data_IF_524802296621
#
_entry.id   IF_524802296621
#
_cell.length_a   1.000
_cell.length_b   1.000
_cell.length_c   1.000
_cell.angle_alpha   90.00
_cell.angle_beta   90.00
_cell.angle_gamma   90.00
#
_symmetry.space_group_name_H-M   'P 1'
#
loop_
_entity.id
_entity.type
_entity.pdbx_description
1 polymer ?
#
# COMPACT_ATOMS: atom_id res chain seq x y z
N UNK A 1 -16.87 10.92 16.64
CA UNK A 1 -15.73 10.86 16.70
C UNK A 1 -14.35 10.02 15.69
N UNK A 2 -14.47 11.34 14.36
CA UNK A 2 -13.87 10.89 12.95
C UNK A 2 -13.06 12.25 13.53
N UNK A 3 -12.50 13.21 14.54
CA UNK A 3 -12.32 14.36 14.57
C UNK A 3 -11.10 14.62 15.52
N UNK A 4 -10.79 13.51 16.35
CA UNK A 4 -9.50 12.96 17.68
C UNK A 4 -8.76 11.93 16.75
N UNK A 5 -9.22 11.41 15.55
CA UNK A 5 -8.13 10.52 14.78
C UNK A 5 -7.28 11.18 14.37
N UNK A 6 -7.73 12.14 13.37
CA UNK A 6 -7.26 13.08 12.11
C UNK A 6 -6.50 13.89 13.51
N UNK A 7 -6.52 14.74 13.94
CA UNK A 7 -5.41 15.19 14.82
C UNK A 7 -4.64 14.68 15.51
N UNK A 8 -4.20 13.11 16.10
CA UNK A 8 -3.59 12.51 16.28
C UNK A 8 -2.65 12.08 15.31
N UNK A 9 -3.37 12.06 14.19
CA UNK A 9 -2.34 11.03 12.99
C UNK A 9 -1.61 12.48 12.39
N UNK A 10 -2.34 13.50 12.49
CA UNK A 10 -1.72 14.81 11.88
C UNK A 10 -0.42 15.65 13.16
N UNK A 11 -1.00 15.52 14.07
CA UNK A 11 0.13 15.22 15.20
C UNK A 11 1.66 14.87 15.00
N UNK A 12 1.47 13.87 15.07
CA UNK A 12 2.43 12.72 14.97
C UNK A 12 3.07 12.69 13.56
N UNK A 13 2.70 13.17 12.37
CA UNK A 13 3.01 13.36 10.86
C UNK A 13 3.96 14.81 11.16
N UNK A 14 3.56 15.85 11.42
CA UNK A 14 4.04 17.37 11.94
C UNK A 14 5.41 17.41 12.73
N UNK A 15 5.40 16.37 13.97
CA UNK A 15 6.39 16.25 15.08
C UNK A 15 7.32 15.19 15.02
N UNK A 16 7.21 14.20 13.79
CA UNK A 16 8.39 13.12 13.73
C UNK A 16 8.26 13.17 12.37
N UNK A 17 8.06 13.99 11.23
CA UNK A 17 8.50 14.34 10.22
C UNK A 17 9.22 15.64 9.93
N UNK A 18 9.33 16.09 10.91
CA UNK A 18 10.50 17.61 10.52
C UNK A 18 11.34 17.08 10.33
N UNK A 19 12.06 17.95 8.53
CA UNK A 19 12.16 17.60 7.57
C UNK A 19 13.85 17.31 7.15
N UNK A 20 14.54 16.62 8.25
CA UNK A 20 16.12 16.43 8.34
C UNK A 20 16.65 15.35 9.83
N UNK A 21 15.67 14.51 10.62
CA UNK A 21 16.19 13.70 11.20
C UNK A 21 16.86 12.76 11.15
N UNK A 22 17.98 11.85 11.82
CA UNK A 22 18.64 10.57 11.08
C UNK A 22 17.49 9.70 12.12
N UNK A 23 17.86 8.15 11.66
CA UNK A 23 16.64 7.66 12.53
C UNK A 23 16.94 7.26 14.10
N UNK A 24 18.71 7.40 14.10
CA UNK A 24 19.14 7.81 15.87
C UNK A 24 18.26 8.47 16.30
N UNK A 25 17.39 10.24 15.84
CA UNK A 25 17.41 10.65 16.97
C UNK A 25 16.01 10.39 17.29
N UNK A 26 15.43 9.57 16.77
CA UNK A 26 13.73 8.82 17.15
C UNK A 26 13.66 8.20 18.49
N UNK A 27 13.79 8.67 19.48
CA UNK A 27 13.27 7.81 20.35
C UNK A 27 12.86 6.14 20.62
N UNK A 28 13.32 4.93 20.72
CA UNK A 28 12.98 3.87 20.85
C UNK A 28 11.32 3.90 21.33
N UNK A 29 11.22 4.49 21.83
CA UNK A 29 9.38 4.65 22.09
C UNK A 29 8.62 5.00 21.02
N UNK A 30 9.24 6.09 20.09
CA UNK A 30 8.44 6.97 19.17
C UNK A 30 8.79 5.96 17.86
N UNK A 31 9.61 4.72 17.61
CA UNK A 31 9.76 4.03 16.57
C UNK A 31 8.54 3.72 15.76
N UNK A 32 7.86 3.34 16.93
CA UNK A 32 6.05 2.35 16.70
C UNK A 32 5.30 3.39 16.00
N UNK A 33 5.57 4.31 15.98
CA UNK A 33 4.34 5.12 15.15
C UNK A 33 4.80 5.78 13.70
N UNK A 34 6.23 4.94 13.20
CA UNK A 34 5.85 4.89 11.64
C UNK A 34 5.69 3.67 11.73
N UNK A 35 4.94 2.90 11.93
CA UNK A 35 3.95 1.83 11.33
C UNK A 35 2.77 1.90 11.18
N UNK A 36 2.28 3.50 12.06
CA UNK A 36 1.07 4.06 11.90
C UNK A 36 0.49 3.78 10.61
N UNK A 37 1.24 4.18 8.74
CA UNK A 37 0.29 4.39 7.66
C UNK A 37 0.57 2.95 7.51
N UNK A 38 1.18 2.35 8.04
CA UNK A 38 1.07 0.33 7.25
C UNK A 38 0.15 -0.33 7.99
N UNK A 39 0.26 -0.17 8.85
CA UNK A 39 -1.51 -0.23 9.71
C UNK A 39 -2.53 -0.09 9.15
N UNK A 40 -2.73 1.37 8.98
CA UNK A 40 -3.96 1.84 8.43
C UNK A 40 -3.92 1.21 6.89
N UNK A 41 -3.19 1.10 6.16
CA UNK A 41 -3.19 0.61 4.61
C UNK A 41 -3.78 -1.28 5.16
N UNK A 42 -3.39 -1.45 6.40
CA UNK A 42 -3.54 -3.40 6.33
C UNK A 42 -5.06 -3.25 6.72
N UNK A 43 -5.21 -2.30 7.77
CA UNK A 43 -6.77 -2.51 8.35
C UNK A 43 -7.79 -1.85 6.93
N UNK A 44 -7.50 -0.56 6.35
CA UNK A 44 -8.43 -0.34 5.11
C UNK A 44 -8.41 -1.76 4.01
N UNK A 45 -7.59 -2.17 3.65
CA UNK A 45 -7.79 -3.46 2.97
C UNK A 45 -8.44 -4.40 3.79
N UNK A 46 -8.82 -4.48 5.19
CA UNK A 46 -10.27 -5.54 5.51
C UNK A 46 -11.02 -5.52 5.71
N UNK A 47 -11.76 -3.66 4.98
CA UNK A 47 -12.86 -3.42 4.69
C UNK A 47 -14.09 -4.22 3.45
N UNK A 48 -14.79 -4.87 4.08
CA UNK A 48 -15.68 -5.68 3.64
C UNK A 48 -16.55 -4.86 2.37
N UNK A 49 -16.68 -3.74 2.63
CA UNK A 49 -17.48 -3.39 1.73
C UNK A 49 -16.97 -2.97 0.08
N UNK A 50 -17.72 -3.75 -0.78
CA UNK A 50 -17.52 -3.96 -2.12
C UNK A 50 -17.74 -2.77 -2.69
N UNK A 51 -18.58 -2.03 -2.41
CA UNK A 51 -18.86 -0.75 -3.07
C UNK A 51 -18.19 0.44 -3.00
N UNK A 52 -17.39 0.22 -2.36
CA UNK A 52 -16.13 1.38 -1.80
C UNK A 52 -14.71 0.36 -2.39
N UNK A 53 -14.50 -0.56 -2.65
CA UNK A 53 -13.30 -1.37 -2.95
C UNK A 53 -12.51 -0.51 -3.61
N UNK A 54 -12.66 0.15 -4.55
CA UNK A 54 -11.83 1.05 -4.91
C UNK A 54 -11.58 2.10 -4.92
N UNK A 55 -11.94 2.33 -3.71
CA UNK A 55 -11.36 3.38 -2.58
C UNK A 55 -10.80 3.08 -1.88
N UNK A 56 -11.14 2.14 -1.05
CA UNK A 56 -9.99 1.11 -0.12
C UNK A 56 -8.79 0.93 -0.73
N UNK A 57 -9.04 0.69 -2.10
CA UNK A 57 -7.40 -0.20 -2.24
C UNK A 57 -6.47 0.96 -2.76
N UNK A 58 -7.16 2.47 -3.35
CA UNK A 58 -6.81 3.56 -3.61
C UNK A 58 -5.62 4.35 -2.10
N UNK A 59 -6.92 4.14 -1.40
CA UNK A 59 -6.41 4.83 0.23
C UNK A 59 -5.49 4.01 0.58
N UNK A 60 -5.42 2.31 0.37
CA UNK A 60 -4.21 1.14 1.13
C UNK A 60 -3.02 1.96 0.77
N UNK A 61 -2.80 1.69 -0.52
CA UNK A 61 -1.92 2.29 -1.72
C UNK A 61 -1.36 3.26 -0.91
N UNK A 62 -1.97 4.44 -1.23
CA UNK A 62 -1.51 5.86 -0.86
C UNK A 62 -1.00 5.82 0.82
N UNK A 63 -1.24 4.82 1.95
CA UNK A 63 -1.06 4.67 3.12
C UNK A 63 0.37 3.77 3.11
N UNK A 64 0.26 2.50 2.20
CA UNK A 64 1.74 1.97 2.12
C UNK A 64 2.38 2.81 1.58
N UNK A 65 2.63 3.41 0.52
CA UNK A 65 3.64 3.97 -0.23
C UNK A 65 4.13 5.43 1.06
N UNK A 66 3.17 6.04 1.75
CA UNK A 66 3.58 7.00 3.07
C UNK A 66 4.51 6.35 4.00
N UNK A 67 4.27 5.09 4.19
CA UNK A 67 4.67 4.44 4.91
C UNK A 67 6.45 3.95 4.34
N UNK A 68 6.47 3.16 3.39
CA UNK A 68 7.67 3.24 2.44
C UNK A 68 8.65 4.30 2.60
N UNK A 69 7.75 5.48 1.65
CA UNK A 69 8.77 6.59 1.36
C UNK A 69 9.24 7.08 2.48
N UNK A 70 9.04 6.53 3.82
CA UNK A 70 8.88 7.01 5.45
C UNK A 70 10.59 5.93 5.59
N UNK A 71 10.17 4.58 5.04
CA UNK A 71 11.14 3.84 5.48
C UNK A 71 12.81 4.26 5.03
N UNK A 72 12.54 4.60 3.45
CA UNK A 72 13.42 4.79 2.55
C UNK A 72 14.56 6.22 2.98
N UNK A 73 13.63 6.81 3.76
CA UNK A 73 14.20 7.95 4.15
C UNK A 73 15.23 7.95 5.38
N UNK A 74 14.76 7.04 6.09
CA UNK A 74 15.10 6.78 7.18
C UNK A 74 15.98 5.76 7.13
N UNK A 75 16.23 5.25 6.10
CA UNK A 75 17.31 3.83 5.50
C UNK A 75 17.05 2.76 6.44
N UNK A 76 15.37 2.30 6.28
CA UNK A 76 15.30 1.70 7.85
C UNK A 76 15.85 -0.20 7.13
N UNK A 77 15.68 -0.36 5.89
CA UNK A 77 15.60 -1.14 4.68
C UNK A 77 16.55 -0.89 3.16
N UNK A 78 17.48 -1.74 2.80
CA UNK A 78 17.17 -1.24 1.49
C UNK A 78 16.26 -1.98 0.51
N UNK A 79 15.72 -1.32 0.03
CA UNK A 79 14.45 -2.02 -0.94
C UNK A 79 14.71 -0.49 -2.05
N UNK A 80 13.77 -0.79 -2.97
CA UNK A 80 13.17 -0.33 -4.36
C UNK A 80 11.80 0.74 -3.90
N UNK A 81 11.65 1.85 -4.36
CA UNK A 81 10.50 2.13 -3.62
C UNK A 81 9.09 1.52 -5.12
N UNK A 82 8.07 1.43 -4.61
CA UNK A 82 7.42 1.39 -6.15
C UNK A 82 7.18 2.43 -6.65
N UNK A 83 6.98 2.70 -8.00
CA UNK A 83 6.47 4.08 -8.30
C UNK A 83 5.15 4.78 -8.50
N UNK A 84 4.84 5.97 -8.62
CA UNK A 84 3.74 6.46 -8.25
C UNK A 84 2.75 5.71 -9.52
N UNK A 85 1.54 6.25 -9.19
CA UNK A 85 0.14 5.60 -10.26
C UNK A 85 0.62 6.75 -11.20
N UNK A 86 0.78 6.13 -12.34
CA UNK A 86 0.66 6.77 -13.94
C UNK A 86 2.08 6.51 -14.49
N UNK A 87 3.31 6.65 -13.95
CA UNK A 87 4.48 6.21 -14.54
C UNK A 87 5.00 5.14 -15.34
N UNK A 88 3.93 4.14 -15.48
CA UNK A 88 4.42 3.05 -15.90
C UNK A 88 3.41 3.12 -17.39
N UNK A 89 2.26 4.06 -17.33
CA UNK A 89 1.29 3.82 -18.20
C UNK A 89 1.44 4.53 -19.12
N UNK A 90 2.65 5.25 -19.38
CA UNK A 90 2.80 6.14 -21.20
C UNK A 90 3.31 5.12 -21.84
N UNK A 91 3.81 4.32 -21.71
CA UNK A 91 4.71 3.28 -22.70
C UNK A 91 3.89 1.40 -23.03
N UNK A 92 2.95 1.34 -22.39
CA UNK A 92 2.27 0.31 -22.87
C UNK A 92 0.95 0.60 -23.52
N UNK A 93 0.61 0.87 -24.40
CA UNK A 93 -0.90 1.27 -25.16
C UNK A 93 -1.09 -0.08 -25.32
N UNK A 94 -2.41 0.09 -25.61
CA UNK A 94 -3.07 -1.17 -25.92
C UNK A 94 -3.42 -2.01 -27.22
N UNK A 95 -2.12 -2.07 -26.95
CA UNK A 95 -1.77 -3.40 -27.94
C UNK A 95 -1.79 -4.98 -27.75
N UNK A 96 -2.21 -5.52 -28.22
CA UNK A 96 -2.03 -7.15 -27.39
C UNK A 96 -0.87 -7.49 -28.48
N UNK A 97 0.44 -7.16 -27.84
CA UNK A 97 1.97 -7.51 -28.06
C UNK A 97 2.22 -8.93 -28.37
N UNK A 98 2.02 -9.67 -29.58
CA UNK A 98 2.15 -11.33 -29.60
C UNK A 98 3.53 -11.76 -29.20
N UNK A 99 4.00 -10.72 -28.42
CA UNK A 99 5.57 -11.16 -27.78
C UNK A 99 5.31 -12.66 -27.03
N UNK A 100 6.44 -13.35 -26.92
CA UNK A 100 6.49 -14.73 -26.14
C UNK A 100 6.53 -14.07 -24.63
N UNK A 101 5.24 -14.43 -23.65
CA UNK A 101 6.30 -14.27 -21.95
C UNK A 101 7.63 -14.07 -21.97
N UNK A 102 8.07 -12.96 -21.25
CA UNK A 102 10.09 -12.85 -21.31
C UNK A 102 10.16 -13.50 -19.81
N UNK A 103 10.30 -14.88 -20.31
CA UNK A 103 10.44 -16.01 -18.73
C UNK A 103 11.54 -15.50 -17.82
N UNK A 104 12.47 -15.05 -18.28
CA UNK A 104 13.38 -14.27 -17.64
C UNK A 104 13.29 -13.32 -16.71
N UNK A 105 12.02 -12.44 -17.14
CA UNK A 105 11.39 -11.62 -16.19
C UNK A 105 10.91 -12.02 -15.38
N UNK A 106 10.13 -13.13 -15.33
CA UNK A 106 9.25 -14.10 -14.78
C UNK A 106 10.53 -14.52 -13.46
N UNK A 107 11.50 -15.35 -13.79
CA UNK A 107 11.84 -15.84 -13.21
C UNK A 107 12.47 -14.99 -12.40
N UNK A 108 12.90 -13.82 -12.67
CA UNK A 108 13.86 -12.68 -11.71
C UNK A 108 12.68 -12.05 -10.40
N UNK A 109 11.27 -11.79 -11.04
CA UNK A 109 9.77 -11.39 -10.73
C UNK A 109 9.83 -12.70 -9.35
N UNK A 110 10.07 -13.98 -9.77
CA UNK A 110 10.04 -15.56 -8.97
C UNK A 110 10.64 -14.95 -7.93
N UNK A 111 12.01 -15.07 -8.04
CA UNK A 111 12.87 -15.08 -7.39
C UNK A 111 12.94 -13.88 -6.38
N UNK A 112 13.16 -12.82 -6.82
CA UNK A 112 12.53 -12.06 -5.92
C UNK A 112 11.29 -12.13 -4.73
N UNK A 113 10.34 -12.58 -5.12
CA UNK A 113 9.76 -12.86 -4.02
C UNK A 113 10.05 -13.82 -3.28
N UNK A 114 10.33 -14.66 -3.42
CA UNK A 114 11.11 -16.24 -2.68
C UNK A 114 12.00 -15.29 -1.63
N UNK A 115 13.06 -14.44 -2.28
CA UNK A 115 14.17 -13.81 -1.25
C UNK A 115 13.22 -12.82 -0.60
N UNK A 116 12.16 -11.87 -0.61
CA UNK A 116 11.49 -11.31 0.26
C UNK A 116 10.62 -12.71 1.43
N UNK A 117 10.21 -13.33 1.16
CA UNK A 117 9.38 -14.52 1.75
C UNK A 117 10.19 -14.65 2.92
N UNK A 118 11.78 -15.59 2.52
CA UNK A 118 12.53 -15.82 3.30
C UNK A 118 12.90 -14.63 4.07
N UNK A 119 13.05 -13.20 3.86
CA UNK A 119 13.49 -12.46 4.90
C UNK A 119 12.06 -12.16 5.59
N UNK A 120 11.20 -11.61 5.60
CA UNK A 120 10.28 -11.69 5.84
C UNK A 120 10.01 -12.67 7.17
N UNK A 121 10.23 -14.05 6.70
CA UNK A 121 9.93 -15.26 7.76
C UNK A 121 10.99 -14.96 8.64
N UNK A 122 12.59 -14.60 8.20
CA UNK A 122 13.54 -14.87 9.25
C UNK A 122 13.10 -13.45 10.58
N UNK A 123 12.58 -12.15 9.80
CA UNK A 123 12.51 -11.45 10.72
C UNK A 123 11.03 -12.08 11.84
N UNK A 124 10.09 -12.40 11.41
CA UNK A 124 8.77 -13.06 12.15
C UNK A 124 9.52 -13.65 13.28
N UNK A 125 10.60 -14.64 13.08
CA UNK A 125 11.06 -15.49 14.13
C UNK A 125 11.45 -14.59 15.01
N UNK A 126 12.35 -13.44 14.40
CA UNK A 126 13.32 -12.67 15.53
C UNK A 126 12.11 -12.36 16.46
N UNK A 127 11.39 -11.51 16.17
CA UNK A 127 10.44 -10.74 16.36
C UNK A 127 9.46 -11.85 17.36
N UNK A 128 8.79 -12.72 17.31
CA UNK A 128 8.53 -13.96 18.11
C UNK A 128 9.59 -14.29 19.20
N UNK A 129 10.79 -14.31 19.42
CA UNK A 129 11.29 -14.63 20.53
C UNK A 129 11.54 -13.40 21.63
N UNK A 130 11.59 -11.77 20.85
CA UNK A 130 11.48 -10.64 21.88
C UNK A 130 10.61 -10.25 22.08
N UNK A 131 9.39 -10.43 21.68
CA UNK A 131 8.05 -9.91 22.05
C UNK A 131 7.55 -10.00 23.69
N UNK A 132 7.95 -11.29 24.20
CA UNK A 132 7.46 -11.11 25.35
C UNK A 132 8.07 -10.13 25.90
N UNK A 133 9.50 -10.37 25.53
CA UNK A 133 10.30 -9.74 27.00
C UNK A 133 9.99 -7.63 26.98
N UNK A 134 9.71 -7.85 25.39
CA UNK A 134 9.36 -5.91 25.61
C UNK A 134 7.86 -5.94 25.78
N UNK A 135 6.68 -7.25 25.55
CA UNK A 135 5.50 -6.55 26.40
C UNK A 135 4.98 -6.55 27.68
N UNK A 136 6.49 -7.49 28.38
CA UNK A 136 6.21 -7.10 29.44
C UNK A 136 7.21 -6.28 30.27
N UNK A 137 7.64 -5.55 29.96
CA UNK A 137 8.28 -4.29 30.44
C UNK A 137 9.90 -4.56 30.46
N UNK A 138 10.41 -6.04 30.35
CA UNK A 138 11.35 -6.68 30.81
C UNK A 138 12.72 -6.48 29.95
N UNK A 139 12.53 -5.80 28.47
CA UNK A 139 13.48 -5.41 27.79
C UNK A 139 13.86 -4.40 27.93
N UNK A 140 15.67 -4.23 28.13
CA UNK A 140 16.19 -3.07 28.06
C UNK A 140 16.13 -2.55 26.81
N UNK A 141 16.41 -1.04 26.62
CA UNK A 141 16.23 0.01 25.70
C UNK A 141 16.58 -0.74 24.57
N UNK A 142 17.78 -1.03 24.30
CA UNK A 142 18.78 -1.55 22.70
C UNK A 142 17.49 -2.19 22.59
N UNK A 143 17.04 -3.02 23.44
CA UNK A 143 16.18 -4.40 22.63
C UNK A 143 14.60 -4.35 22.28
N UNK A 144 14.31 -2.84 23.24
CA UNK A 144 13.10 -2.32 22.56
C UNK A 144 13.13 -1.78 21.15
N UNK A 145 14.60 -1.22 21.07
CA UNK A 145 14.98 -0.32 19.80
C UNK A 145 15.24 -1.34 18.52
N UNK A 146 15.53 -2.42 18.59
CA UNK A 146 16.03 -3.14 17.68
C UNK A 146 14.85 -3.75 17.32
N UNK A 147 13.69 -4.37 18.59
CA UNK A 147 12.28 -4.74 18.51
C UNK A 147 11.48 -4.35 17.59
N UNK A 148 11.58 -2.72 17.67
CA UNK A 148 10.78 -1.67 16.81
C UNK A 148 11.10 -1.92 15.03
N UNK A 149 12.45 -1.78 15.43
CA UNK A 149 13.56 -2.13 13.75
C UNK A 149 13.31 -2.93 13.02
N UNK A 150 13.19 -4.06 13.80
CA UNK A 150 12.86 -5.48 13.19
C UNK A 150 11.44 -5.36 12.48
N UNK A 151 10.56 -4.87 13.43
CA UNK A 151 8.96 -4.53 13.38
C UNK A 151 8.99 -3.90 11.91
N UNK A 152 9.58 -2.99 11.72
CA UNK A 152 9.52 -1.59 10.15
C UNK A 152 10.08 -2.34 9.32
N UNK A 153 11.12 -3.20 9.11
CA UNK A 153 11.64 -4.14 8.14
C UNK A 153 10.83 -5.17 7.76
N UNK A 154 10.25 -5.96 8.84
CA UNK A 154 9.23 -7.07 8.51
C UNK A 154 7.94 -6.02 7.86
N UNK A 155 7.59 -5.21 8.23
CA UNK A 155 6.26 -4.32 7.91
C UNK A 155 6.72 -3.85 5.99
N UNK A 156 8.32 -3.57 5.68
CA UNK A 156 8.71 -3.18 4.58
C UNK A 156 8.64 -4.20 3.63
N UNK A 157 8.68 -5.41 4.22
CA UNK A 157 8.59 -6.39 3.26
C UNK A 157 7.16 -6.42 3.04
N UNK A 158 6.32 -6.54 4.22
CA UNK A 158 4.40 -6.70 3.89
C UNK A 158 4.04 -5.58 2.75
N UNK A 159 4.55 -4.13 3.41
CA UNK A 159 3.74 -2.88 2.55
C UNK A 159 4.11 -3.29 0.85
N UNK A 160 5.35 -3.57 0.61
CA UNK A 160 5.87 -4.15 -0.63
C UNK A 160 4.69 -5.36 -1.60
N UNK A 161 4.81 -6.47 -0.71
CA UNK A 161 3.68 -7.54 -1.16
C UNK A 161 2.29 -6.72 -1.38
N UNK A 162 2.14 -6.20 -0.45
CA UNK A 162 0.59 -5.35 -0.51
C UNK A 162 0.04 -4.22 -1.72
N UNK A 163 1.53 -3.32 -2.22
CA UNK A 163 1.07 -2.89 -2.91
C UNK A 163 1.64 -3.31 -4.18
N UNK A 164 2.21 -4.15 -4.74
CA UNK A 164 1.94 -5.20 -5.47
C UNK A 164 0.87 -5.72 -6.00
N UNK A 165 0.55 -6.80 -4.86
CA UNK A 165 -1.32 -7.32 -4.58
C UNK A 165 -2.14 -5.89 -5.12
N UNK A 166 -2.41 -4.74 -4.58
CA UNK A 166 -3.41 -3.60 -4.97
C UNK A 166 -2.94 -3.03 -6.18
N UNK A 167 -1.67 -3.35 -7.15
CA UNK A 167 -1.53 -2.65 -8.20
C UNK A 167 -1.77 -3.98 -9.20
N UNK A 168 -1.86 -5.27 -9.02
CA UNK A 168 -2.72 -6.25 -9.58
C UNK A 168 -4.35 -6.24 -9.89
N UNK A 169 -5.04 -5.46 -8.59
CA UNK A 169 -6.37 -5.79 -7.99
C UNK A 169 -7.42 -4.38 -8.61
N UNK A 170 -6.85 -3.13 -8.69
CA UNK A 170 -6.93 -2.32 -9.22
C UNK A 170 -7.37 -2.07 -10.44
N UNK A 171 -6.89 -2.45 -11.59
CA UNK A 171 -7.32 -2.32 -12.82
C UNK A 171 -8.41 -3.65 -13.05
N UNK A 172 -8.55 -4.19 -12.46
CA UNK A 172 -9.61 -5.47 -12.31
C UNK A 172 -11.08 -4.65 -12.14
N UNK A 173 -11.10 -4.31 -10.48
CA UNK A 173 -11.87 -2.96 -10.07
C UNK A 173 -12.33 -1.98 -10.85
N UNK A 174 -11.83 -1.29 -11.01
CA UNK A 174 -11.87 -0.42 -13.03
C UNK A 174 -12.40 -0.94 -13.99
N UNK A 175 -12.26 -1.84 -14.19
CA UNK A 175 -12.81 -2.10 -15.38
C UNK A 175 -14.15 -2.75 -14.65
N UNK A 176 -14.54 -3.66 -13.41
CA UNK A 176 -15.38 -3.71 -13.13
C UNK A 176 -16.77 -2.88 -13.04
N UNK A 177 -16.24 -1.40 -12.01
CA UNK A 177 -16.91 -0.42 -12.36
C UNK A 177 -17.54 0.41 -13.94
N UNK A 178 -16.60 0.41 -14.83
CA UNK A 178 -16.74 0.71 -15.68
C UNK A 178 -17.67 0.15 -16.17
N UNK A 179 -18.15 -1.24 -16.64
CA UNK A 179 -19.08 -2.07 -17.26
C UNK A 179 -20.10 -1.87 -15.97
N UNK A 180 -20.36 -1.86 -14.76
CA UNK A 180 -21.68 -2.18 -14.18
C UNK A 180 -22.16 0.11 -15.00
N UNK A 181 -21.04 0.69 -14.51
CA UNK A 181 -21.89 2.11 -15.38
C UNK A 181 -22.64 2.24 -16.89
N UNK A 182 -21.70 1.28 -17.42
CA UNK A 182 -22.46 0.90 -18.73
C UNK A 182 -24.12 0.63 -18.91
N UNK A 183 -23.83 -0.59 -17.50
CA UNK A 183 -25.61 -1.23 -17.69
C UNK A 183 -26.61 -0.30 -16.84
N UNK A 184 -26.25 0.59 -16.34
CA UNK A 184 -27.07 1.68 -15.61
C UNK A 184 -27.51 2.52 -16.39
N UNK A 185 -26.84 3.05 -17.56
CA UNK A 185 -27.09 3.97 -18.40
C UNK A 185 -28.20 3.71 -19.70
N UNK A 186 -29.40 4.26 -19.09
CA UNK A 186 -30.65 3.84 -19.87
C UNK A 186 -30.34 3.93 -21.12
N UNK A 187 -31.08 3.32 -22.58
CA UNK A 187 -30.99 3.76 -23.60
C UNK A 187 -31.53 5.45 -24.20
N UNK A 188 -30.83 6.33 -24.94
CA UNK A 188 -31.43 7.69 -25.31
C UNK A 188 -33.09 7.34 -25.89
N UNK A 189 -33.99 8.17 -24.82
CA UNK A 189 -35.48 8.00 -25.28
C UNK A 189 -35.51 8.36 -26.63
N UNK A 190 -35.91 7.60 -27.68
CA UNK A 190 -36.09 8.07 -29.20
C UNK A 190 -37.25 9.14 -29.36
N UNK A 191 -37.33 10.58 -28.54
CA UNK A 191 -38.41 11.63 -28.66
C UNK A 191 -38.67 11.81 -30.24
N UNK A 192 -39.38 11.12 -30.71
CA UNK A 192 -40.93 11.49 -31.89
C UNK A 192 -40.50 13.13 -32.04
N UNK A 193 -40.54 13.01 -33.33
CA UNK A 193 -41.23 14.11 -34.56
C UNK A 193 -40.85 14.14 -35.81
N UNK A 194 -41.72 13.33 -36.71
CA UNK A 194 -41.95 13.90 -37.77
C UNK A 194 -43.61 13.62 -38.16
N UNK A 195 -44.50 14.95 -37.84
CA UNK A 195 -45.80 14.42 -38.51
C UNK A 195 -45.97 15.10 -40.04
N UNK A 196 -46.97 14.22 -41.01
CA UNK A 196 -46.82 15.37 -42.33
C UNK A 196 -47.25 15.97 -42.60
N UNK A 197 -47.00 16.75 -43.94
CA UNK A 197 -47.34 18.25 -44.32
C UNK A 197 -48.54 18.01 -44.82
N UNK A 198 -49.61 19.02 -44.56
CA UNK A 198 -50.99 19.30 -45.37
C UNK A 198 -50.99 19.53 -46.90
N UNK A 199 -51.85 18.93 -47.86
CA UNK A 199 -51.96 19.26 -48.87
C UNK A 199 -52.28 20.46 -49.52
#
# INVERSE_FOLDING_TARGET
>A
DSHGDMGFTLYVSLSLCSTNEDLEEISSADLRFLLLPALLGALTLRQTDLSRRLQHLEAARTYFLDFLKRCHRYKVSDFTLPPLHGETQENEGCHPSEAPPNLTAIAVHRQAKIQRYKQKKSLEGKLAVMKEAVRSGRAEEEQIREFYLLQLRQWVCTALEEVESIDQELPLVRAREMIKKVSETPPPIAGHLLSPPPL
#
